data_IF_494615315136
#
_entry.id   IF_494615315136
#
_cell.length_a   1.000
_cell.length_b   1.000
_cell.length_c   1.000
_cell.angle_alpha   90.00
_cell.angle_beta   90.00
_cell.angle_gamma   90.00
#
_symmetry.space_group_name_H-M   'P 1'
#
loop_
_entity.id
_entity.type
_entity.pdbx_description
1 polymer ?
#
# COMPACT_ATOMS: atom_id res chain seq x y z
N UNK A 1 21.72 17.71 4.82
CA UNK A 1 19.78 17.70 5.07
C UNK A 1 19.08 17.14 5.63
N UNK A 2 18.31 17.71 6.53
CA UNK A 2 16.99 16.13 6.51
C UNK A 2 16.32 15.87 5.10
N UNK A 3 16.34 15.02 4.72
CA UNK A 3 15.31 14.70 3.65
C UNK A 3 14.51 14.81 4.22
N UNK A 4 13.17 15.73 3.65
CA UNK A 4 12.02 15.84 4.12
C UNK A 4 11.07 15.03 3.10
N UNK A 5 10.17 13.90 3.62
CA UNK A 5 9.20 13.54 2.73
C UNK A 5 8.24 14.85 1.65
N UNK A 6 7.75 14.73 0.50
CA UNK A 6 6.92 15.68 -0.20
C UNK A 6 6.29 16.04 0.21
N UNK A 7 5.85 16.80 0.36
CA UNK A 7 4.55 17.85 0.71
C UNK A 7 3.29 17.66 -0.23
N UNK A 8 3.33 16.94 -0.92
CA UNK A 8 2.11 16.64 -2.09
C UNK A 8 2.41 14.94 -2.56
N UNK A 9 0.63 14.73 -2.72
CA UNK A 9 0.29 13.38 -3.01
C UNK A 9 1.53 12.76 -4.55
N UNK A 10 1.81 11.61 -4.04
CA UNK A 10 2.03 10.59 -5.36
C UNK A 10 1.36 10.69 -6.78
N UNK A 11 1.80 10.95 -7.61
CA UNK A 11 0.89 11.11 -9.27
C UNK A 11 0.22 9.81 -9.35
N UNK A 12 0.85 8.53 -9.14
CA UNK A 12 -0.30 7.61 -9.05
C UNK A 12 -1.15 7.15 -8.27
N UNK A 13 -0.79 7.68 -7.01
CA UNK A 13 -1.98 7.44 -5.95
C UNK A 13 -3.21 8.48 -6.25
N UNK A 14 -2.93 9.97 -7.13
CA UNK A 14 -3.63 10.45 -7.30
C UNK A 14 -4.40 9.82 -8.82
N UNK A 15 -3.93 9.46 -9.81
CA UNK A 15 -4.64 7.95 -10.93
C UNK A 15 -5.55 7.15 -10.30
N UNK A 16 -4.93 6.24 -8.87
CA UNK A 16 -5.67 5.33 -8.29
C UNK A 16 -6.68 5.77 -7.60
N UNK A 17 -7.03 6.93 -6.91
CA UNK A 17 -8.04 7.24 -6.46
C UNK A 17 -9.61 7.82 -7.49
N UNK A 18 -8.38 8.51 -8.43
CA UNK A 18 -9.50 9.22 -9.25
C UNK A 18 -10.23 8.28 -10.35
N UNK A 19 -9.63 7.07 -10.71
CA UNK A 19 -10.24 6.43 -11.40
C UNK A 19 -11.52 5.53 -10.71
N UNK A 20 -10.87 5.59 -9.11
CA UNK A 20 -11.93 4.22 -8.61
C UNK A 20 -12.85 4.71 -7.53
N UNK A 21 -12.87 5.95 -7.58
CA UNK A 21 -14.04 6.91 -6.37
C UNK A 21 -14.09 8.00 -6.78
N UNK A 22 -13.77 8.72 -7.67
CA UNK A 22 -14.16 10.51 -8.07
C UNK A 22 -15.28 10.19 -8.55
N UNK A 23 -16.39 8.48 -8.65
CA UNK A 23 -17.85 9.28 -9.36
C UNK A 23 -18.22 8.87 -8.49
N UNK A 24 -18.33 8.54 -7.47
CA UNK A 24 -19.29 8.01 -6.03
C UNK A 24 -20.42 9.21 -6.09
N UNK A 25 -21.24 8.66 -5.34
CA UNK A 25 -21.84 9.70 -5.36
C UNK A 25 -21.72 10.85 -3.68
N UNK A 26 -20.91 10.07 -3.00
CA UNK A 26 -20.89 10.28 -1.79
C UNK A 26 -19.22 10.14 -1.01
N UNK A 27 -18.36 11.21 -1.29
CA UNK A 27 -17.28 10.38 -1.33
C UNK A 27 -16.55 10.46 0.28
N UNK A 28 -18.04 10.75 1.32
CA UNK A 28 -17.34 11.10 2.45
C UNK A 28 -17.97 9.73 2.97
N UNK A 29 -18.58 8.70 2.30
CA UNK A 29 -18.56 7.58 2.59
C UNK A 29 -17.32 6.17 2.13
N UNK A 30 -16.63 6.94 1.69
CA UNK A 30 -15.14 5.84 1.07
C UNK A 30 -14.22 5.94 2.04
N UNK A 31 -14.00 4.86 2.81
CA UNK A 31 -12.92 5.48 3.89
C UNK A 31 -11.38 4.68 3.14
N UNK A 32 -10.35 4.83 3.51
CA UNK A 32 -9.22 4.99 2.39
C UNK A 32 -8.38 4.59 3.68
N UNK A 33 -7.45 3.79 3.93
CA UNK A 33 -6.57 3.61 4.88
C UNK A 33 -4.91 3.89 4.08
N UNK A 34 -3.76 4.32 4.90
CA UNK A 34 -2.55 4.40 4.40
C UNK A 34 -1.92 3.57 5.57
N UNK A 35 -1.08 2.82 4.97
CA UNK A 35 0.53 1.98 5.50
C UNK A 35 1.36 2.68 5.48
N UNK A 36 2.15 3.38 6.54
CA UNK A 36 2.93 4.06 6.74
C UNK A 36 3.03 5.43 5.65
N UNK A 37 1.86 6.38 6.26
CA UNK A 37 1.76 7.70 5.64
C UNK A 37 2.76 8.68 5.94
N UNK A 38 3.46 8.54 6.63
CA UNK A 38 5.15 9.61 6.98
C UNK A 38 3.94 10.66 7.40
N UNK A 39 4.98 11.98 6.72
CA UNK A 39 3.78 13.21 6.86
C UNK A 39 2.49 13.06 6.08
N UNK A 40 1.73 12.39 5.72
CA UNK A 40 0.51 12.15 5.28
C UNK A 40 0.17 12.61 4.11
N UNK A 41 1.01 13.10 2.93
CA UNK A 41 0.75 13.74 1.65
C UNK A 41 -0.43 12.73 1.05
N UNK A 42 -0.27 11.85 0.98
CA UNK A 42 -1.88 11.29 0.27
C UNK A 42 -2.63 11.09 1.29
N UNK A 43 -2.69 10.72 2.18
CA UNK A 43 -4.01 10.84 3.04
C UNK A 43 -4.25 12.79 2.92
N UNK A 44 -3.78 13.21 3.21
CA UNK A 44 -4.02 14.45 2.88
C UNK A 44 -4.73 14.96 1.58
N UNK A 45 -4.47 14.52 0.58
CA UNK A 45 -4.44 14.65 -0.60
C UNK A 45 -6.29 14.11 -0.54
N UNK A 46 -6.57 13.17 -0.15
CA UNK A 46 -8.18 11.91 0.17
C UNK A 46 -9.04 12.82 0.72
N UNK A 47 -8.52 13.34 1.82
CA UNK A 47 -9.23 14.35 2.65
C UNK A 47 -9.66 15.39 2.07
N UNK A 48 -9.07 15.96 1.47
CA UNK A 48 -9.17 16.67 0.71
C UNK A 48 -10.06 17.04 -0.68
N UNK A 49 -9.92 15.83 -1.42
CA UNK A 49 -10.74 15.43 -2.45
C UNK A 49 -12.49 14.67 -1.67
N UNK A 50 -12.36 15.13 -0.47
CA UNK A 50 -13.94 14.16 0.30
C UNK A 50 -13.99 13.46 1.14
N UNK A 51 -12.92 12.69 1.32
CA UNK A 51 -12.75 10.96 1.29
C UNK A 51 -12.52 11.24 2.69
N UNK A 52 -12.77 10.14 3.38
CA UNK A 52 -12.24 9.39 4.61
C UNK A 52 -10.97 8.84 5.09
N UNK A 53 -10.53 9.59 6.02
CA UNK A 53 -9.12 8.86 5.66
C UNK A 53 -8.81 8.24 7.76
N UNK A 54 -8.01 7.25 7.18
CA UNK A 54 -7.14 6.39 8.34
C UNK A 54 -6.22 6.19 8.22
N UNK A 55 -4.78 6.17 9.02
CA UNK A 55 -3.67 5.38 8.88
C UNK A 55 -2.96 4.66 9.79
N UNK A 56 -1.79 4.17 9.18
CA UNK A 56 -0.80 3.65 10.24
C UNK A 56 0.34 4.18 9.99
N UNK A 57 1.28 4.82 11.43
CA UNK A 57 2.63 5.58 11.02
C UNK A 57 3.77 5.27 12.67
N UNK A 58 4.62 4.62 12.06
CA UNK A 58 5.73 4.84 13.11
C UNK A 58 6.17 5.96 13.45
N UNK A 59 6.60 6.60 13.14
CA UNK A 59 7.19 7.94 13.29
C UNK A 59 6.04 9.25 13.91
N UNK A 60 6.41 9.45 15.49
CA UNK A 60 5.80 10.23 15.95
C UNK A 60 6.00 11.11 15.25
N UNK A 61 7.19 12.22 15.13
CA UNK A 61 7.06 13.43 14.29
C UNK A 61 5.98 13.01 13.22
N UNK A 62 6.40 12.24 12.04
CA UNK A 62 5.49 11.80 11.17
C UNK A 62 3.93 12.32 11.52
N UNK A 63 3.38 11.72 12.14
CA UNK A 63 2.19 11.53 12.83
C UNK A 63 1.60 13.10 13.23
N UNK A 64 2.39 13.66 14.07
CA UNK A 64 2.50 15.14 14.64
C UNK A 64 2.29 15.98 13.37
N UNK A 65 3.31 15.92 12.32
CA UNK A 65 3.27 16.92 11.10
C UNK A 65 2.17 16.74 10.26
N UNK A 66 1.36 15.49 10.04
CA UNK A 66 0.29 14.92 9.78
C UNK A 66 -1.18 15.41 10.18
N UNK A 67 -1.08 15.24 11.34
CA UNK A 67 -2.42 16.09 12.72
C UNK A 67 -2.35 17.69 12.55
N UNK A 68 -1.08 18.21 12.52
CA UNK A 68 -1.35 20.02 12.56
C UNK A 68 -1.39 20.11 11.06
N UNK A 69 -1.08 19.69 9.97
CA UNK A 69 -1.69 20.66 8.48
C UNK A 69 -3.10 19.66 8.26
N UNK A 70 -3.43 18.66 8.88
CA UNK A 70 -4.96 18.46 8.61
C UNK A 70 -5.62 19.52 9.68
N UNK A 71 -5.22 20.13 10.67
CA UNK A 71 -6.00 20.94 11.55
C UNK A 71 -6.15 22.37 11.03
N UNK A 72 -4.76 22.43 10.71
CA UNK A 72 -4.15 24.10 9.94
C UNK A 72 -5.02 24.36 8.82
N UNK A 73 -5.56 23.40 7.87
CA UNK A 73 -6.54 23.06 6.62
C UNK A 73 -8.09 22.58 7.37
N UNK A 74 -8.32 22.86 8.17
CA UNK A 74 -9.96 22.14 8.88
C UNK A 74 -10.19 21.10 7.45
N UNK A 75 -10.05 19.91 7.95
CA UNK A 75 -9.65 18.21 7.68
C UNK A 75 -9.89 17.95 8.52
N UNK A 76 -9.62 17.87 9.78
CA UNK A 76 -9.50 16.73 10.82
C UNK A 76 -10.40 16.37 11.37
N UNK A 77 -12.16 16.67 10.87
CA UNK A 77 -13.16 15.82 10.93
C UNK A 77 -13.52 14.48 9.40
N UNK A 78 -12.29 14.57 8.59
CA UNK A 78 -11.82 13.97 7.45
C UNK A 78 -11.05 12.43 8.52
N UNK A 79 -10.70 12.53 9.45
CA UNK A 79 -9.82 11.31 10.10
C UNK A 79 -10.68 10.94 10.76
N UNK A 80 -10.52 9.06 10.69
CA UNK A 80 -11.43 8.50 10.90
C UNK A 80 -10.71 7.72 12.49
N UNK A 81 -9.29 7.46 11.77
CA UNK A 81 -8.66 6.40 13.02
C UNK A 81 -6.98 6.01 12.28
N UNK A 82 -6.12 6.71 13.93
CA UNK A 82 -4.66 6.99 13.14
C UNK A 82 -4.01 6.25 14.24
N UNK A 83 -3.17 5.37 13.95
CA UNK A 83 -2.56 4.41 14.92
C UNK A 83 -0.58 5.11 14.97
N UNK A 84 -0.32 5.26 15.92
CA UNK A 84 1.37 5.10 16.19
C UNK A 84 1.59 3.66 16.58
N UNK A 85 2.78 3.15 15.61
CA UNK A 85 3.37 1.82 16.03
C UNK A 85 3.54 0.78 14.71
N UNK A 86 3.77 -0.20 14.77
CA UNK A 86 3.92 -1.34 14.15
C UNK A 86 2.58 -1.93 12.97
N UNK A 87 2.91 -1.94 11.95
CA UNK A 87 1.58 -2.56 11.52
C UNK A 87 1.25 -3.72 11.76
N UNK A 88 1.80 -4.82 12.48
CA UNK A 88 1.52 -6.10 12.65
C UNK A 88 0.53 -6.08 13.73
N UNK A 89 0.96 -5.10 14.50
CA UNK A 89 0.21 -5.00 15.80
C UNK A 89 -1.42 -4.10 15.74
N UNK A 90 -0.81 -2.70 15.02
CA UNK A 90 -1.98 -1.92 14.49
C UNK A 90 -3.04 -2.11 13.34
N UNK A 91 -2.52 -3.45 12.67
CA UNK A 91 -4.03 -3.71 11.85
C UNK A 91 -4.95 -4.23 12.64
N UNK A 92 -4.78 -4.84 13.73
CA UNK A 92 -5.56 -5.42 14.64
C UNK A 92 -6.45 -4.49 15.17
N UNK A 93 -6.75 -3.57 15.75
CA UNK A 93 -7.65 -2.30 16.02
C UNK A 93 -8.21 -1.94 15.08
N UNK A 94 -8.33 -2.09 13.82
CA UNK A 94 -9.42 -1.61 12.64
C UNK A 94 -10.23 -2.29 12.52
N UNK A 95 -11.47 -2.34 12.10
CA UNK A 95 -12.70 -3.25 11.88
C UNK A 95 -12.01 -4.06 10.32
N UNK A 96 -12.29 -5.54 10.54
CA UNK A 96 -12.64 -6.39 9.46
C UNK A 96 -13.61 -5.09 8.12
N UNK A 97 -13.43 -5.80 6.58
CA UNK A 97 -14.43 -5.35 5.63
C UNK A 97 -14.77 -3.87 6.12
N UNK A 98 -13.90 -2.74 6.26
CA UNK A 98 -14.07 -1.37 6.56
C UNK A 98 -13.89 -0.79 5.57
N UNK A 99 -12.86 -1.27 4.88
CA UNK A 99 -11.92 -0.17 3.62
C UNK A 99 -11.98 -0.15 2.55
N UNK A 100 -12.72 1.30 2.10
CA UNK A 100 -13.01 1.04 0.31
C UNK A 100 -11.98 0.78 -0.68
N UNK A 101 -10.44 1.33 0.02
CA UNK A 101 -9.23 1.64 -0.47
C UNK A 101 -8.18 1.08 0.60
N UNK A 102 -7.13 0.68 0.40
CA UNK A 102 -5.95 0.35 1.09
C UNK A 102 -4.91 1.04 0.42
N UNK A 103 -3.71 1.70 0.61
CA UNK A 103 -2.49 2.16 0.01
C UNK A 103 -1.72 2.15 0.97
N UNK A 104 -0.44 1.44 0.03
CA UNK A 104 1.33 1.15 0.30
C UNK A 104 1.86 1.93 -0.41
N UNK A 105 2.68 3.21 -0.13
CA UNK A 105 3.33 3.76 -0.87
C UNK A 105 5.17 3.52 -0.11
N UNK A 106 5.78 3.00 -1.33
CA UNK A 106 6.56 1.74 -0.59
C UNK A 106 7.39 1.80 0.66
N UNK A 107 6.16 1.56 1.70
CA UNK A 107 6.49 1.39 2.97
C UNK A 107 6.45 0.38 3.32
N UNK A 108 5.77 -0.76 3.07
CA UNK A 108 5.76 -2.14 3.09
C UNK A 108 7.22 -3.13 2.78
N UNK A 109 7.73 -2.54 1.82
CA UNK A 109 9.59 -2.49 1.42
C UNK A 109 10.06 -2.29 2.20
N UNK A 110 9.88 -1.49 3.79
CA UNK A 110 10.85 -1.48 4.89
C UNK A 110 11.26 -2.64 5.60
N UNK A 111 10.24 -3.94 5.02
CA UNK A 111 10.17 -5.10 5.77
C UNK A 111 10.54 -6.61 5.14
N UNK A 112 10.95 -7.39 6.01
CA UNK A 112 11.45 -8.61 4.61
C UNK A 112 10.15 -9.51 3.95
N UNK A 113 10.13 -10.23 3.14
CA UNK A 113 9.37 -11.17 2.64
C UNK A 113 8.25 -11.40 3.41
N UNK A 114 8.29 -12.00 4.57
CA UNK A 114 7.54 -13.00 5.36
C UNK A 114 6.12 -11.43 6.50
N UNK A 115 7.46 -11.04 7.21
CA UNK A 115 6.79 -10.25 7.87
C UNK A 115 5.93 -8.89 6.83
N UNK A 116 6.11 -8.83 5.75
CA UNK A 116 5.19 -7.95 4.72
C UNK A 116 3.97 -8.99 3.90
N UNK A 117 4.32 -10.01 3.56
CA UNK A 117 3.31 -11.08 4.05
C UNK A 117 2.16 -11.26 4.90
N UNK A 118 2.64 -11.19 6.62
CA UNK A 118 1.63 -11.44 7.34
C UNK A 118 1.07 -10.04 7.46
N UNK A 119 1.94 -8.66 7.54
CA UNK A 119 1.02 -7.67 7.30
C UNK A 119 -0.20 -7.29 6.09
N UNK A 120 -0.08 -8.16 4.89
CA UNK A 120 -0.25 -8.21 3.69
C UNK A 120 -1.92 -8.77 3.97
N UNK A 121 -1.71 -9.73 4.74
CA UNK A 121 -3.03 -10.90 5.62
C UNK A 121 -3.56 -10.21 5.92
N UNK A 122 -3.40 -9.06 6.83
CA UNK A 122 -3.39 -8.89 7.81
C UNK A 122 -4.57 -7.80 7.29
N UNK A 123 -3.93 -6.84 6.56
CA UNK A 123 -4.62 -5.66 6.04
C UNK A 123 -5.56 -5.98 4.56
N UNK A 124 -5.32 -6.96 3.74
CA UNK A 124 -6.20 -7.48 3.14
C UNK A 124 -7.86 -7.97 4.01
N UNK A 125 -8.07 -8.28 4.98
CA UNK A 125 -8.86 -8.72 5.72
C UNK A 125 -9.92 -7.29 5.87
N UNK A 126 -9.55 -6.15 6.41
CA UNK A 126 -9.32 -5.11 6.47
C UNK A 126 -10.00 -4.04 4.84
N UNK A 127 -9.64 -4.74 4.02
CA UNK A 127 -10.16 -4.67 2.85
C UNK A 127 -12.03 -4.67 3.06
N UNK A 128 -12.71 -3.99 2.61
CA UNK A 128 -14.32 -4.73 2.09
C UNK A 128 -14.23 -5.81 0.87
N UNK A 129 -15.30 -6.28 0.79
CA UNK A 129 -15.60 -6.87 -0.59
C UNK A 129 -15.58 -6.11 -2.10
N UNK A 130 -14.50 -6.03 -3.09
CA UNK A 130 -14.64 -5.14 -3.95
C UNK A 130 -13.73 -4.38 -3.63
N UNK A 131 -12.91 -4.27 -2.74
CA UNK A 131 -12.20 -3.23 -2.29
C UNK A 131 -10.81 -3.00 -2.89
N UNK A 132 -10.22 -2.02 -2.75
CA UNK A 132 -9.05 -2.16 -3.99
C UNK A 132 -7.84 -1.92 -2.85
N UNK A 133 -6.29 -2.29 -3.52
CA UNK A 133 -5.51 -1.89 -2.91
C UNK A 133 -4.47 -1.50 -3.86
N UNK A 134 -3.49 -0.35 -3.76
CA UNK A 134 -2.31 0.02 -4.03
C UNK A 134 -1.08 -0.18 -3.46
N UNK A 135 0.04 -0.69 -4.20
CA UNK A 135 1.37 -0.59 -3.90
C UNK A 135 2.12 -0.33 -4.36
N UNK A 136 3.37 0.80 -4.29
CA UNK A 136 4.37 0.76 -5.25
C UNK A 136 5.42 0.43 -3.98
N UNK A 137 6.32 -0.23 -4.94
CA UNK A 137 7.26 -1.32 -4.43
C UNK A 137 8.68 -0.91 -5.07
N UNK A 138 10.09 -1.10 -5.17
CA UNK A 138 11.03 -0.94 -5.15
C UNK A 138 11.74 -1.86 -6.53
N UNK A 139 11.95 -1.65 -7.41
CA UNK A 139 13.02 -2.80 -8.40
C UNK A 139 13.96 -3.44 -8.44
N UNK A 140 14.26 -4.75 -8.51
CA UNK A 140 15.36 -4.83 -8.68
C UNK A 140 16.07 -4.65 -9.77
N UNK A 141 15.77 -3.64 -10.99
CA UNK A 141 16.36 -3.02 -11.91
C UNK A 141 17.03 -1.39 -11.66
N UNK A 142 16.85 -1.25 -10.36
CA UNK A 142 17.27 -0.07 -10.05
C UNK A 142 18.90 -0.29 -9.52
N UNK A 143 19.38 1.23 -9.83
CA UNK A 143 20.94 0.92 -9.72
C UNK A 143 21.45 1.13 -7.69
N UNK A 144 21.65 0.38 -7.23
CA UNK A 144 21.86 -0.24 -5.77
C UNK A 144 21.51 -1.31 -5.52
N UNK A 145 20.51 -2.40 -6.37
CA UNK A 145 20.38 -3.20 -6.25
C UNK A 145 21.52 -4.25 -6.43
N UNK A 146 21.84 -5.38 -5.36
CA UNK A 146 22.68 -6.41 -5.13
C UNK A 146 22.26 -8.04 -5.18
N UNK A 147 21.85 -8.28 -6.23
CA UNK A 147 21.83 -10.05 -6.15
C UNK A 147 21.98 -11.13 -5.42
N UNK A 148 23.43 -10.49 -5.14
CA UNK A 148 24.10 -11.54 -4.19
C UNK A 148 23.44 -11.55 -2.49
N UNK A 149 22.98 -10.38 -2.42
CA UNK A 149 22.43 -10.21 -1.04
C UNK A 149 21.24 -10.59 -0.60
N UNK A 150 19.88 -11.28 -2.02
CA UNK A 150 18.82 -11.02 -1.82
C UNK A 150 18.09 -10.29 -1.90
N UNK A 151 16.66 -10.03 -1.44
CA UNK A 151 16.02 -9.12 -1.70
C UNK A 151 15.46 -8.29 -0.48
N UNK A 152 16.43 -8.57 0.58
CA UNK A 152 16.24 -7.83 1.83
C UNK A 152 17.30 -7.71 2.37
N UNK A 153 18.17 -5.75 2.10
CA UNK A 153 19.22 -5.48 2.22
C UNK A 153 19.09 -3.94 2.51
N UNK A 154 20.75 -3.54 3.20
CA UNK A 154 20.87 -2.15 3.29
C UNK A 154 21.44 -1.56 1.86
N UNK A 155 21.43 -0.97 1.30
CA UNK A 155 21.78 -0.85 0.26
C UNK A 155 23.00 0.25 0.19
N UNK A 156 24.20 0.27 0.09
CA UNK A 156 25.30 0.83 0.27
C UNK A 156 25.64 1.67 -1.12
N UNK A 157 25.15 2.01 -2.17
CA UNK A 157 24.92 2.75 -3.12
C UNK A 157 23.39 3.06 -3.83
N UNK A 158 23.39 4.14 -4.58
CA UNK A 158 22.67 4.15 -5.31
C UNK A 158 21.79 5.41 -4.12
N UNK A 159 20.31 5.65 -5.00
CA UNK A 159 19.46 6.63 -4.21
C UNK A 159 19.04 6.25 -2.30
N UNK A 160 18.68 4.91 -2.41
CA UNK A 160 18.23 4.18 -1.48
C UNK A 160 19.08 4.21 -0.13
N UNK A 161 20.31 4.89 -0.51
CA UNK A 161 21.78 4.46 0.72
C UNK A 161 21.80 5.44 1.96
N UNK A 162 21.64 4.76 3.13
CA UNK A 162 21.19 5.24 4.39
C UNK A 162 19.81 5.13 4.36
N UNK A 163 18.87 4.06 4.13
CA UNK A 163 17.45 4.05 4.33
C UNK A 163 17.08 3.04 5.07
N UNK A 164 18.50 2.34 5.59
CA UNK A 164 17.80 0.87 6.19
C UNK A 164 17.77 0.00 5.29
N UNK A 165 17.52 -1.19 5.93
CA UNK A 165 17.16 -2.49 5.20
C UNK A 165 15.73 -2.23 4.01
N UNK A 166 15.60 -2.63 2.93
CA UNK A 166 14.64 -2.67 1.74
C UNK A 166 14.59 -3.89 1.23
N UNK A 167 13.24 -3.80 0.72
CA UNK A 167 13.13 -4.78 0.05
C UNK A 167 12.93 -4.48 -1.25
N UNK A 168 13.58 -5.68 -2.77
CA UNK A 168 13.62 -5.31 -4.07
C UNK A 168 12.80 -6.06 -4.36
N UNK A 169 11.93 -5.98 -5.32
CA UNK A 169 11.18 -6.91 -6.41
C UNK A 169 10.95 -6.60 -7.33
N UNK A 170 10.27 -8.02 -7.94
CA UNK A 170 10.12 -7.96 -9.56
C UNK A 170 8.94 -8.20 -9.38
N UNK A 171 8.14 -7.98 -10.94
CA UNK A 171 6.69 -8.66 -11.04
C UNK A 171 6.30 -9.85 -10.59
N UNK A 172 7.57 -10.88 -11.14
CA UNK A 172 6.96 -12.57 -10.02
C UNK A 172 6.37 -12.12 -8.52
N UNK A 173 7.59 -11.43 -7.83
CA UNK A 173 7.88 -12.10 -6.28
C UNK A 173 6.76 -10.61 -5.85
N UNK A 174 6.72 -9.62 -6.99
CA UNK A 174 5.14 -8.71 -6.33
C UNK A 174 3.87 -8.90 -6.00
N UNK A 175 3.80 -9.55 -7.48
CA UNK A 175 2.84 -10.36 -7.77
C UNK A 175 1.81 -11.62 -7.13
N UNK A 176 3.56 -12.34 -6.70
CA UNK A 176 2.96 -13.40 -5.53
C UNK A 176 2.55 -13.08 -3.83
N UNK A 177 3.46 -12.06 -3.48
CA UNK A 177 3.10 -11.33 -2.39
C UNK A 177 1.46 -11.10 -2.45
N UNK A 178 1.24 -10.52 -3.39
CA UNK A 178 -0.45 -10.07 -3.71
C UNK A 178 -1.43 -10.73 -3.91
N UNK A 179 -1.00 -12.27 -4.17
CA UNK A 179 -1.99 -13.65 -4.74
C UNK A 179 -3.33 -13.70 -4.22
N UNK A 180 -3.49 -13.05 -3.45
CA UNK A 180 -4.50 -13.39 -2.51
C UNK A 180 -5.94 -12.05 -3.06
N UNK A 181 -5.29 -10.74 -4.15
CA UNK A 181 -6.48 -9.95 -4.63
C UNK A 181 -6.43 -10.16 -6.14
N UNK A 182 -7.04 -10.48 -6.77
CA UNK A 182 -7.31 -9.86 -8.15
C UNK A 182 -6.42 -8.98 -8.91
N UNK A 183 -5.57 -8.61 -9.65
CA UNK A 183 -4.56 -7.81 -10.27
C UNK A 183 -5.60 -7.31 -11.15
N UNK A 184 -5.24 -5.96 -10.97
CA UNK A 184 -6.24 -5.15 -11.75
C UNK A 184 -5.47 -4.08 -12.69
N UNK A 185 -4.29 -3.50 -12.10
CA UNK A 185 -3.23 -3.46 -12.98
C UNK A 185 -1.93 -3.71 -12.13
N UNK A 186 -1.03 -3.82 -13.54
CA UNK A 186 0.44 -3.66 -12.80
C UNK A 186 1.59 -2.89 -14.12
N UNK A 187 2.21 -2.41 -13.80
CA UNK A 187 3.10 -1.08 -14.59
C UNK A 187 4.11 -0.76 -13.55
N UNK A 188 5.08 -0.14 -14.41
CA UNK A 188 6.49 0.27 -13.56
C UNK A 188 6.45 1.99 -14.41
N UNK A 189 6.85 2.66 -13.62
CA UNK A 189 7.99 3.94 -13.62
C UNK A 189 8.92 4.29 -13.31
N UNK A 190 10.21 4.45 -14.48
CA UNK A 190 11.45 4.43 -14.73
C UNK A 190 11.69 5.73 -14.84
N UNK A 191 12.58 6.27 -13.63
CA UNK A 191 13.55 7.07 -13.99
C UNK A 191 15.25 6.35 -14.76
N UNK A 192 15.61 7.18 -15.89
CA UNK A 192 16.60 6.82 -16.57
C UNK A 192 17.45 7.33 -16.72
N UNK A 193 18.65 7.65 -16.74
CA UNK A 193 19.64 8.82 -17.24
C UNK A 193 20.43 7.93 -18.48
N UNK A 194 21.45 8.40 -19.15
CA UNK A 194 21.97 7.67 -20.04
C UNK A 194 22.96 6.26 -19.69
N UNK A 195 23.43 6.29 -18.78
CA UNK A 195 24.12 5.01 -18.02
C UNK A 195 23.62 4.09 -17.04
N UNK A 196 22.25 4.57 -16.68
CA UNK A 196 21.67 3.10 -15.59
C UNK A 196 20.01 3.59 -15.32
N UNK A 197 19.60 3.09 -14.82
CA UNK A 197 18.09 2.85 -14.12
C UNK A 197 18.15 3.49 -12.77
N UNK A 198 18.40 4.96 -12.62
CA UNK A 198 17.76 5.50 -11.14
C UNK A 198 17.15 5.41 -10.32
N UNK A 199 15.42 5.24 -10.94
CA UNK A 199 14.90 4.64 -9.86
C UNK A 199 13.70 4.09 -11.00
N UNK A 200 13.28 2.56 -10.16
CA UNK A 200 11.71 2.12 -11.03
C UNK A 200 11.58 1.76 -9.59
N UNK A 201 9.75 2.26 -9.92
CA UNK A 201 9.04 1.67 -8.95
C UNK A 201 7.85 1.03 -9.37
N UNK A 202 8.04 0.00 -9.28
CA UNK A 202 6.53 -1.39 -9.96
C UNK A 202 5.68 -1.03 -8.58
N UNK A 203 3.89 -1.12 -9.59
CA UNK A 203 3.34 -0.43 -9.04
C UNK A 203 1.88 -1.30 -9.38
N UNK A 204 1.69 -2.02 -8.28
CA UNK A 204 0.59 -3.27 -8.32
C UNK A 204 -0.93 -2.41 -7.99
N UNK A 205 -1.90 -2.66 -8.64
CA UNK A 205 -3.04 -2.57 -7.85
C UNK A 205 -4.32 -3.62 -8.18
N UNK A 206 -4.91 -4.16 -7.11
CA UNK A 206 -5.68 -5.20 -6.93
C UNK A 206 -6.77 -4.82 -6.30
N UNK A 207 -7.75 -6.17 -6.34
CA UNK A 207 -8.78 -5.74 -5.98
C UNK A 207 -9.27 -7.43 -5.10
N UNK A 208 -9.72 -6.94 -3.94
CA UNK A 208 -10.72 -7.60 -2.88
C UNK A 208 -11.67 -8.63 -3.57
N UNK A 209 -11.93 -9.92 -3.88
CA UNK A 209 -13.15 -10.64 -4.49
C UNK A 209 -14.30 -10.49 -3.59
N UNK A 210 -15.33 -10.01 -4.83
CA UNK A 210 -16.48 -9.77 -4.40
C UNK A 210 -17.54 -11.39 -4.09
N UNK A 211 -16.81 -12.38 -4.71
CA UNK A 211 -17.38 -13.58 -4.43
C UNK A 211 -16.54 -14.06 -2.63
N UNK A 212 -18.07 -15.18 -2.18
CA UNK A 212 -17.18 -16.09 -1.11
C UNK A 212 -16.59 -17.14 -1.76
N UNK A 213 -15.15 -17.31 -1.29
CA UNK A 213 -14.75 -18.65 -1.55
C UNK A 213 -15.87 -19.73 -1.64
N UNK A 214 -16.43 -20.41 -2.43
CA UNK A 214 -17.15 -21.52 -2.28
C UNK A 214 -16.71 -22.60 -1.54
N UNK A 215 -16.80 -22.83 -0.32
CA UNK A 215 -16.08 -24.00 0.70
C UNK A 215 -16.35 -25.08 -0.13
N UNK A 216 -15.62 -25.84 -0.57
CA UNK A 216 -15.11 -27.52 -1.40
C UNK A 216 -16.74 -28.19 -0.52
N UNK A 217 -17.38 -27.80 -1.75
CA UNK A 217 -18.34 -29.13 -1.26
C UNK A 217 -18.07 -30.49 -1.89
N UNK A 218 -17.85 -31.55 -1.12
CA UNK A 218 -17.88 -33.16 -1.25
C UNK A 218 -18.55 -33.61 -2.16
N UNK A 219 -17.88 -33.47 -3.55
CA UNK A 219 -18.24 -34.41 -4.54
C UNK A 219 -18.42 -35.86 -3.79
N UNK A 220 -19.50 -36.55 -3.36
CA UNK A 220 -20.06 -37.89 -3.12
C UNK A 220 -20.33 -38.18 -4.42
N UNK A 221 -19.51 -38.93 -5.14
CA UNK A 221 -19.88 -40.09 -5.95
C UNK A 221 -20.86 -40.29 -5.98
N UNK A 222 -21.79 -40.54 -6.68
CA UNK A 222 -23.06 -41.39 -7.18
C UNK A 222 -22.40 -42.63 -8.36
N UNK A 223 -22.37 -43.45 -7.46
CA UNK A 223 -22.35 -44.73 -8.78
C UNK A 223 -23.18 -45.07 -9.42
N UNK A 224 -22.80 -45.45 -10.32
CA UNK A 224 -23.75 -46.05 -11.52
C UNK A 224 -23.81 -47.10 -11.03
N UNK A 225 -24.64 -47.87 -10.77
CA UNK A 225 -25.65 -48.99 -10.98
C UNK A 225 -26.30 -49.17 -12.60
N UNK A 226 -26.28 -50.02 -13.22
CA UNK A 226 -27.20 -51.04 -13.80
C UNK A 226 -27.65 -50.59 -14.94
#
# INVERSE_FOLDING_TARGET
SKKEWGKYPSENVIRFIARNFYNVQDRSKINILELGFGTGANLWFCAKEGFSVSGIEWSKTGLERFKARMKDENLSDKIKQIELGDYIDKLDSFKDDSFDAIIDVASLCCNDREKSKDIFTKAVRKLKKGGKFYSSALSKQVFGYEADKGDFFEPNHGIYIKMGSLRFDDEKSLKELYKELKCINFYTQTLKDKQSIKEEILIFEGEKSSTEAMGGGDYQKQGFRK
#
